data_IF_134804032162
#
_entry.id   IF_134804032162
#
_cell.length_a   1.000
_cell.length_b   1.000
_cell.length_c   1.000
_cell.angle_alpha   90.00
_cell.angle_beta   90.00
_cell.angle_gamma   90.00
#
_symmetry.space_group_name_H-M   'P 1'
#
loop_
_entity.id
_entity.type
_entity.pdbx_description
1 polymer ?
#
# COMPACT_ATOMS: atom_id res chain seq x y z
N UNK A 1 -31.35 49.79 47.21
CA UNK A 1 -32.57 49.50 45.79
C UNK A 1 -31.76 49.27 44.85
N UNK A 2 -32.11 47.95 44.84
CA UNK A 2 -31.90 47.01 43.21
C UNK A 2 -30.25 47.06 42.58
N UNK A 3 -29.50 46.63 42.67
CA UNK A 3 -28.50 45.78 41.59
C UNK A 3 -28.86 45.09 40.84
N UNK A 4 -28.89 45.89 39.20
CA UNK A 4 -29.10 45.51 38.18
C UNK A 4 -27.47 45.02 37.83
N UNK A 5 -27.96 42.83 38.16
CA UNK A 5 -27.24 42.18 37.59
C UNK A 5 -27.31 41.96 36.21
N UNK A 6 -26.84 41.93 34.84
CA UNK A 6 -27.01 41.60 33.90
C UNK A 6 -26.51 40.43 33.24
N UNK A 7 -27.16 39.07 33.44
CA UNK A 7 -26.59 37.71 33.17
C UNK A 7 -25.57 38.09 31.99
N UNK A 8 -24.50 37.81 31.46
CA UNK A 8 -23.54 37.73 30.22
C UNK A 8 -24.30 36.54 29.64
N UNK A 9 -24.82 36.95 28.12
CA UNK A 9 -25.39 36.03 27.64
C UNK A 9 -24.11 35.62 26.40
N UNK A 10 -23.52 35.03 26.68
CA UNK A 10 -21.99 34.14 26.11
C UNK A 10 -21.49 33.15 26.96
N UNK A 11 -22.24 32.46 26.79
CA UNK A 11 -21.96 30.67 26.76
C UNK A 11 -22.47 30.20 25.40
N UNK A 12 -21.82 30.42 24.72
CA UNK A 12 -22.66 28.91 23.87
C UNK A 12 -22.02 27.56 24.21
N UNK A 13 -22.90 27.31 25.18
CA UNK A 13 -22.83 25.88 25.68
C UNK A 13 -22.99 24.41 24.59
N UNK A 14 -21.57 24.41 24.30
CA UNK A 14 -21.13 23.30 24.02
C UNK A 14 -21.51 21.96 24.08
N UNK A 15 -22.35 22.23 25.45
CA UNK A 15 -22.39 20.67 26.46
C UNK A 15 -24.11 20.64 25.28
N UNK A 16 -24.50 20.82 24.45
CA UNK A 16 -26.10 20.80 24.04
C UNK A 16 -25.79 19.96 23.05
N UNK A 17 -24.55 19.43 22.54
CA UNK A 17 -24.47 18.64 21.22
C UNK A 17 -24.14 17.09 21.07
N UNK A 18 -24.27 16.66 22.26
CA UNK A 18 -24.05 15.32 22.87
C UNK A 18 -25.66 14.28 22.57
N UNK A 19 -26.38 14.28 21.30
CA UNK A 19 -27.31 13.34 21.07
C UNK A 19 -26.59 12.44 21.08
N UNK A 20 -27.14 11.25 21.59
CA UNK A 20 -26.48 9.86 21.00
C UNK A 20 -26.84 9.51 19.86
N UNK A 21 -27.43 10.04 19.21
CA UNK A 21 -27.74 9.72 17.13
C UNK A 21 -26.52 10.50 17.14
N UNK A 22 -26.27 11.92 17.12
CA UNK A 22 -24.94 12.09 16.30
C UNK A 22 -23.93 11.54 16.64
N UNK A 23 -23.41 10.79 17.72
CA UNK A 23 -22.40 10.31 18.08
C UNK A 23 -21.92 8.92 17.33
N UNK A 24 -23.46 8.65 17.01
CA UNK A 24 -23.98 7.04 16.06
C UNK A 24 -23.41 7.86 14.50
N UNK A 25 -24.17 8.79 13.67
CA UNK A 25 -24.09 9.00 12.98
C UNK A 25 -22.47 9.46 11.68
N UNK A 26 -21.74 9.84 13.35
CA UNK A 26 -20.20 10.19 13.48
C UNK A 26 -19.28 8.94 13.12
N UNK A 27 -20.08 7.97 13.37
CA UNK A 27 -18.94 6.73 13.54
C UNK A 27 -19.37 6.04 12.52
N UNK A 28 -20.91 6.21 12.19
CA UNK A 28 -21.61 4.89 10.75
C UNK A 28 -20.66 5.95 9.45
N UNK A 29 -20.76 7.33 9.39
CA UNK A 29 -20.08 8.09 8.38
C UNK A 29 -18.61 8.03 8.32
N UNK A 30 -17.90 7.75 9.51
CA UNK A 30 -16.32 7.54 9.51
C UNK A 30 -16.21 6.07 9.21
N UNK A 31 -16.99 5.23 9.33
CA UNK A 31 -16.52 3.87 8.89
C UNK A 31 -17.05 3.52 7.29
N UNK A 32 -17.86 4.63 7.00
CA UNK A 32 -18.16 4.53 5.69
C UNK A 32 -16.85 4.71 4.69
N UNK A 33 -16.35 5.88 5.28
CA UNK A 33 -15.01 6.72 4.55
C UNK A 33 -14.44 5.60 4.78
N UNK A 34 -13.76 5.11 5.97
CA UNK A 34 -12.79 3.83 6.14
C UNK A 34 -12.83 2.81 5.33
N UNK A 35 -14.69 2.38 5.22
CA UNK A 35 -14.65 1.19 4.01
C UNK A 35 -14.48 1.49 2.57
N UNK A 36 -15.01 2.70 2.06
CA UNK A 36 -14.66 3.29 0.90
C UNK A 36 -12.97 3.52 0.98
N UNK A 37 -12.59 3.76 1.52
CA UNK A 37 -10.87 4.35 1.31
C UNK A 37 -10.21 2.67 1.38
N UNK A 38 -10.68 2.10 2.01
CA UNK A 38 -10.01 0.71 2.26
C UNK A 38 -10.23 -0.27 0.72
N UNK A 39 -11.68 -0.04 -0.08
CA UNK A 39 -11.67 -0.84 -0.75
C UNK A 39 -11.13 -0.27 -2.04
N UNK A 40 -10.90 1.27 -2.04
CA UNK A 40 -10.23 1.62 -2.73
C UNK A 40 -8.70 1.30 -2.59
N UNK A 41 -7.72 1.06 -1.82
CA UNK A 41 -6.33 1.06 -1.50
C UNK A 41 -6.97 -0.75 -2.09
N UNK A 42 -7.15 -1.43 -1.89
CA UNK A 42 -7.26 -2.91 -2.27
C UNK A 42 -7.76 -3.34 -3.58
N UNK A 43 -8.18 -2.71 -4.51
CA UNK A 43 -8.46 -2.72 -5.61
C UNK A 43 -6.67 -2.60 -6.42
N UNK A 44 -6.16 -1.77 -6.61
CA UNK A 44 -4.49 -2.54 -7.18
C UNK A 44 -4.32 -3.59 -6.58
N UNK A 45 -3.84 -4.24 -5.62
CA UNK A 45 -4.22 -5.52 -5.07
C UNK A 45 -4.74 -7.13 -5.62
N UNK A 46 -6.06 -6.84 -5.46
CA UNK A 46 -6.67 -7.64 -6.65
C UNK A 46 -6.54 -7.43 -8.17
N UNK A 47 -6.19 -6.24 -8.56
CA UNK A 47 -5.92 -6.60 -9.92
C UNK A 47 -4.61 -7.05 -10.17
N UNK A 48 -3.31 -7.03 -9.82
CA UNK A 48 -2.19 -7.41 -9.72
C UNK A 48 -2.46 -9.13 -9.57
N UNK A 49 -3.28 -9.56 -8.12
CA UNK A 49 -3.70 -10.77 -8.26
C UNK A 49 -4.07 -11.15 -9.66
N UNK A 50 -4.94 -11.23 -10.27
CA UNK A 50 -5.90 -11.43 -11.06
C UNK A 50 -4.88 -11.45 -12.48
N UNK A 51 -4.03 -10.13 -12.73
CA UNK A 51 -3.19 -10.10 -13.59
C UNK A 51 -2.13 -11.24 -13.35
N UNK A 52 -1.64 -11.63 -12.80
CA UNK A 52 -0.47 -12.49 -12.49
C UNK A 52 -1.19 -14.57 -13.29
N UNK A 53 -2.25 -14.51 -13.09
CA UNK A 53 -2.99 -15.26 -14.13
C UNK A 53 -3.74 -15.42 -15.32
N UNK A 54 -3.07 -14.40 -15.98
CA UNK A 54 -3.98 -13.94 -17.32
C UNK A 54 -2.49 -14.59 -18.04
N UNK A 55 -3.15 -14.55 -19.57
CA UNK A 55 -2.11 -14.59 -20.67
C UNK A 55 -1.21 -13.26 -20.57
N UNK A 56 -0.55 -13.35 -21.58
CA UNK A 56 0.09 -12.44 -22.04
C UNK A 56 -0.13 -11.10 -22.84
N UNK A 57 -0.69 -11.16 -23.89
CA UNK A 57 -1.90 -10.73 -24.24
C UNK A 57 -3.33 -9.99 -23.55
N UNK A 58 -3.46 -10.81 -22.87
CA UNK A 58 -4.73 -9.82 -21.88
C UNK A 58 -4.45 -9.33 -20.70
N UNK A 59 -2.85 -9.68 -20.46
CA UNK A 59 -2.52 -8.78 -18.80
C UNK A 59 -1.72 -6.72 -19.80
N UNK A 60 -1.43 -7.34 -21.16
CA UNK A 60 -1.12 -5.97 -21.97
C UNK A 60 -2.67 -5.16 -22.33
N UNK A 61 -3.39 -5.49 -22.75
CA UNK A 61 -4.63 -4.82 -23.42
C UNK A 61 -5.94 -4.98 -22.69
N UNK A 62 -6.09 -5.75 -21.52
CA UNK A 62 -7.06 -5.58 -20.51
C UNK A 62 -6.93 -5.96 -19.21
N UNK A 63 -5.86 -4.93 -18.79
CA UNK A 63 -5.42 -5.44 -17.17
C UNK A 63 -6.95 -4.67 -16.31
N UNK A 64 -7.85 -4.86 -16.65
CA UNK A 64 -9.14 -4.56 -15.71
C UNK A 64 -9.79 -5.61 -15.37
N UNK A 65 -9.61 -6.44 -16.23
CA UNK A 65 -10.56 -7.89 -16.24
C UNK A 65 -10.17 -8.53 -15.02
N UNK A 66 -11.24 -8.71 -14.23
CA UNK A 66 -10.49 -9.46 -12.85
C UNK A 66 -11.17 -10.58 -12.54
N UNK A 67 -12.54 -10.93 -12.86
CA UNK A 67 -13.57 -12.23 -12.59
C UNK A 67 -12.68 -13.23 -14.00
N UNK A 68 -12.58 -14.53 -13.30
CA UNK A 68 -12.08 -15.78 -13.79
C UNK A 68 -13.35 -16.19 -14.94
N UNK A 69 -13.46 -16.65 -15.87
CA UNK A 69 -14.89 -17.25 -16.53
C UNK A 69 -14.78 -18.35 -16.30
N UNK A 70 -13.80 -19.38 -15.94
CA UNK A 70 -13.53 -20.76 -15.68
C UNK A 70 -12.90 -21.11 -14.43
N UNK A 71 -13.57 -22.27 -13.32
CA UNK A 71 -12.42 -22.37 -12.48
C UNK A 71 -11.40 -23.37 -12.92
N UNK A 72 -11.00 -23.24 -14.25
CA UNK A 72 -9.85 -24.15 -14.62
C UNK A 72 -8.78 -23.70 -15.36
N UNK A 73 -7.82 -23.82 -14.66
CA UNK A 73 -6.46 -22.94 -15.52
C UNK A 73 -6.14 -23.84 -16.79
N UNK A 74 -6.04 -22.87 -17.72
CA UNK A 74 -5.81 -23.30 -19.06
C UNK A 74 -4.90 -22.98 -19.45
N UNK A 75 -4.19 -22.92 -21.09
CA UNK A 75 -3.17 -22.62 -21.37
C UNK A 75 -3.83 -21.65 -22.35
N UNK A 76 -2.40 -21.04 -22.98
CA UNK A 76 -2.80 -19.57 -23.45
C UNK A 76 -2.64 -19.70 -25.13
N UNK A 77 -2.71 -21.38 -25.40
CA UNK A 77 -2.49 -21.53 -26.74
C UNK A 77 -3.47 -22.60 -27.69
N UNK A 78 -4.24 -22.74 -28.30
CA UNK A 78 -5.78 -23.56 -28.97
C UNK A 78 -5.14 -24.89 -29.25
N UNK A 79 -5.28 -25.85 -29.24
CA UNK A 79 -4.80 -27.01 -29.32
C UNK A 79 -4.57 -27.39 -31.01
N UNK A 80 -3.74 -26.35 -31.69
CA UNK A 80 -3.21 -26.18 -32.66
C UNK A 80 -1.50 -25.41 -32.56
N UNK A 81 -1.71 -25.06 -31.63
CA UNK A 81 -0.44 -24.61 -30.93
C UNK A 81 -0.27 -23.26 -31.70
N UNK A 82 -1.50 -22.51 -31.34
CA UNK A 82 -1.32 -20.75 -31.78
C UNK A 82 -2.07 -20.26 -30.52
N UNK A 83 -1.48 -18.95 -30.21
CA UNK A 83 -1.33 -18.05 -29.61
C UNK A 83 -2.84 -17.80 -29.27
N UNK A 84 -3.96 -17.45 -28.51
CA UNK A 84 -4.74 -16.95 -28.46
C UNK A 84 -5.29 -15.51 -28.67
N UNK A 85 -6.17 -14.81 -28.80
CA UNK A 85 -6.22 -13.49 -29.49
C UNK A 85 -7.23 -12.83 -28.10
N UNK A 86 -6.85 -11.83 -27.94
CA UNK A 86 -7.57 -11.10 -26.69
C UNK A 86 -8.92 -11.23 -26.41
N UNK A 87 -9.74 -11.14 -27.15
CA UNK A 87 -11.13 -11.59 -27.93
C UNK A 87 -11.72 -12.91 -27.35
N UNK A 88 -11.02 -14.04 -27.24
CA UNK A 88 -10.79 -15.07 -27.02
C UNK A 88 -10.35 -15.59 -25.56
N UNK A 89 -9.31 -14.83 -24.88
CA UNK A 89 -8.69 -14.78 -23.33
C UNK A 89 -9.07 -13.97 -22.56
N UNK A 90 -9.92 -12.27 -23.11
CA UNK A 90 -10.51 -11.91 -21.57
C UNK A 90 -11.29 -10.80 -22.56
N UNK A 91 -12.38 -10.12 -21.65
CA UNK A 91 -13.45 -9.15 -22.29
C UNK A 91 -13.02 -8.11 -20.89
N UNK A 92 -13.56 -7.01 -20.92
CA UNK A 92 -13.80 -6.13 -19.95
C UNK A 92 -13.93 -5.96 -18.50
N UNK A 93 -14.55 -7.23 -18.28
CA UNK A 93 -14.49 -7.86 -16.87
C UNK A 93 -13.69 -8.88 -16.73
N UNK A 94 -13.95 -10.31 -17.96
CA UNK A 94 -13.50 -11.70 -17.19
C UNK A 94 -12.23 -12.06 -18.08
N UNK A 95 -11.75 -13.16 -17.86
CA UNK A 95 -10.15 -13.72 -18.17
C UNK A 95 -10.50 -14.84 -17.74
N UNK A 96 -10.03 -15.68 -18.39
CA UNK A 96 -9.51 -17.00 -18.92
C UNK A 96 -8.25 -17.29 -17.91
N UNK A 97 -8.22 -18.00 -16.41
CA UNK A 97 -7.15 -18.53 -16.07
C UNK A 97 -6.22 -19.14 -16.29
N UNK A 98 -4.36 -18.73 -16.41
CA UNK A 98 -3.12 -20.14 -16.55
C UNK A 98 -2.60 -19.81 -15.78
N UNK A 99 -1.44 -21.04 -15.44
CA UNK A 99 -0.41 -20.93 -14.70
C UNK A 99 1.34 -20.93 -15.61
N UNK A 100 0.88 -20.79 -16.87
CA UNK A 100 2.04 -20.09 -17.77
C UNK A 100 2.92 -18.80 -17.36
N UNK A 101 2.81 -17.89 -17.13
CA UNK A 101 3.62 -17.39 -16.19
C UNK A 101 4.34 -17.47 -15.12
N UNK A 102 3.52 -18.64 -14.44
CA UNK A 102 4.45 -19.16 -13.50
C UNK A 102 5.53 -20.39 -13.40
N UNK A 103 5.34 -21.24 -14.47
CA UNK A 103 5.79 -22.10 -15.20
C UNK A 103 7.54 -21.47 -15.56
N UNK A 104 6.91 -20.19 -16.72
CA UNK A 104 7.74 -19.43 -17.22
C UNK A 104 8.98 -18.77 -16.32
N UNK A 105 8.53 -18.44 -15.34
CA UNK A 105 9.56 -17.63 -13.98
C UNK A 105 10.04 -18.93 -13.47
N UNK A 106 9.60 -20.09 -12.51
CA UNK A 106 10.10 -21.15 -12.05
C UNK A 106 10.94 -21.45 -12.73
N UNK A 107 11.15 -21.83 -14.54
CA UNK A 107 12.09 -22.23 -15.48
C UNK A 107 13.69 -21.12 -15.29
N UNK A 108 13.16 -19.96 -14.90
CA UNK A 108 14.33 -19.07 -14.25
C UNK A 108 15.15 -19.25 -13.17
N UNK A 109 15.70 -17.96 -12.62
CA UNK A 109 16.47 -18.45 -11.46
C UNK A 109 15.93 -17.56 -10.17
N UNK A 110 14.52 -18.11 -10.18
CA UNK A 110 13.51 -17.52 -9.53
C UNK A 110 14.26 -17.81 -8.08
N UNK A 111 14.83 -18.88 -7.33
CA UNK A 111 14.86 -19.43 -6.52
C UNK A 111 16.27 -18.33 -5.78
N UNK A 112 16.82 -18.40 -6.83
CA UNK A 112 18.23 -17.59 -6.50
C UNK A 112 18.26 -16.31 -6.51
N UNK A 113 16.77 -15.73 -6.79
CA UNK A 113 16.79 -13.76 -6.86
C UNK A 113 15.94 -13.70 -5.23
N UNK A 114 14.79 -15.08 -5.11
CA UNK A 114 14.20 -14.84 -4.01
C UNK A 114 15.20 -14.77 -2.68
N UNK A 115 16.08 -15.71 -2.84
CA UNK A 115 17.17 -15.54 -1.71
C UNK A 115 17.76 -14.94 -1.42
N UNK A 116 18.72 -13.84 -2.51
CA UNK A 116 19.16 -12.90 -2.54
C UNK A 116 18.44 -11.50 -1.60
N UNK A 117 16.99 -11.88 -2.25
CA UNK A 117 16.45 -10.44 -1.29
C UNK A 117 15.93 -10.67 -0.15
N UNK A 118 15.70 -12.20 0.17
CA UNK A 118 15.69 -12.47 1.46
C UNK A 118 17.13 -12.15 2.54
N UNK A 119 17.71 -12.34 1.79
CA UNK A 119 19.17 -12.28 2.65
C UNK A 119 19.88 -10.80 2.41
N UNK A 120 19.55 -10.26 1.36
CA UNK A 120 20.03 -8.65 1.24
C UNK A 120 18.52 -8.09 2.49
N UNK A 121 17.84 -8.29 2.21
CA UNK A 121 16.66 -7.23 3.31
C UNK A 121 16.80 -7.53 4.71
N UNK A 122 16.75 -9.11 5.12
CA UNK A 122 17.16 -9.45 6.83
C UNK A 122 18.51 -8.20 7.14
N UNK A 123 20.06 -8.59 6.13
CA UNK A 123 20.94 -8.67 6.72
C UNK A 123 21.13 -6.93 6.81
N UNK A 124 20.93 -5.95 5.69
CA UNK A 124 20.23 -5.02 6.32
C UNK A 124 19.69 -4.40 7.59
N UNK A 125 18.11 -4.56 7.27
CA UNK A 125 17.48 -4.31 8.67
C UNK A 125 18.27 -4.30 10.00
N UNK A 126 18.60 -5.74 9.67
CA UNK A 126 19.67 -6.09 11.62
C UNK A 126 20.64 -4.97 11.69
N UNK A 127 21.35 -4.48 10.35
CA UNK A 127 22.83 -3.57 10.36
C UNK A 127 21.94 -2.14 10.70
N UNK A 128 21.04 -2.31 10.20
CA UNK A 128 20.59 -0.36 9.75
C UNK A 128 19.95 -0.28 11.46
N UNK A 129 19.09 -1.13 11.89
CA UNK A 129 18.07 -1.45 13.50
C UNK A 129 19.42 -1.47 14.60
N UNK A 130 20.46 -1.63 14.57
CA UNK A 130 21.65 -1.84 15.20
C UNK A 130 22.38 -0.24 15.09
N UNK A 131 23.12 -0.08 14.11
CA UNK A 131 23.60 0.89 13.85
C UNK A 131 23.04 2.43 14.56
N UNK A 132 21.75 2.40 13.65
CA UNK A 132 20.52 3.78 13.72
C UNK A 132 20.40 3.70 15.10
N UNK A 133 20.08 2.90 15.80
CA UNK A 133 20.16 2.19 17.61
C UNK A 133 21.06 3.28 18.49
N UNK A 134 22.48 2.67 18.11
CA UNK A 134 23.51 3.60 18.56
C UNK A 134 23.46 4.75 18.37
N UNK A 135 23.66 5.22 16.96
CA UNK A 135 23.24 6.74 16.65
C UNK A 135 22.75 8.04 17.17
N UNK A 136 21.27 6.90 17.26
CA UNK A 136 20.24 7.73 17.89
C UNK A 136 20.05 7.90 19.53
N UNK A 137 20.89 7.05 20.07
CA UNK A 137 21.06 6.95 21.70
C UNK A 137 22.60 7.59 21.75
N UNK A 138 23.22 7.84 20.81
CA UNK A 138 24.67 9.28 21.19
C UNK A 138 24.31 10.49 20.38
N UNK A 139 23.03 10.83 20.01
CA UNK A 139 22.07 11.88 19.88
C UNK A 139 22.09 12.43 20.68
N UNK A 140 20.59 11.76 21.59
CA UNK A 140 19.94 11.38 22.69
C UNK A 140 20.53 11.76 23.87
N UNK A 141 21.56 10.91 24.01
CA UNK A 141 21.88 10.73 25.75
C UNK A 141 23.20 11.36 26.01
N UNK A 142 23.91 11.23 24.67
CA UNK A 142 25.54 11.74 25.16
C UNK A 142 25.45 13.26 24.69
N UNK A 143 26.42 14.09 25.39
CA UNK A 143 26.87 15.40 25.20
C UNK A 143 28.33 15.23 24.70
N UNK A 144 28.01 15.85 23.36
CA UNK A 144 29.87 15.54 22.53
C UNK A 144 29.66 17.36 21.92
N UNK A 145 30.96 17.71 21.22
CA UNK A 145 30.91 18.50 20.59
C UNK A 145 30.61 18.24 19.18
N UNK A 146 29.71 19.34 18.67
CA UNK A 146 28.75 18.98 17.60
C UNK A 146 27.60 17.96 17.12
N UNK A 147 27.17 18.04 18.35
CA UNK A 147 25.77 17.53 18.39
C UNK A 147 24.90 17.69 17.88
N UNK A 148 24.59 19.05 17.72
CA UNK A 148 23.50 19.76 17.05
C UNK A 148 24.16 19.91 15.67
N UNK A 149 25.25 19.53 15.19
CA UNK A 149 25.34 20.01 13.49
C UNK A 149 25.12 18.43 12.80
N UNK A 150 25.57 17.64 13.18
CA UNK A 150 25.28 16.21 13.20
C UNK A 150 24.15 16.13 12.82
N UNK A 151 23.06 16.07 14.03
CA UNK A 151 21.67 16.02 14.03
C UNK A 151 21.24 16.49 12.84
N UNK A 152 21.41 18.04 11.88
CA UNK A 152 21.07 18.99 11.23
C UNK A 152 21.39 18.19 9.72
N UNK A 153 22.75 17.76 9.58
CA UNK A 153 23.16 17.15 8.49
C UNK A 153 22.30 16.03 8.29
N UNK A 154 22.42 14.49 9.24
CA UNK A 154 21.31 13.31 9.22
C UNK A 154 19.97 14.13 8.96
N UNK A 155 19.68 15.36 8.94
CA UNK A 155 17.94 15.70 8.94
C UNK A 155 18.45 15.98 7.33
N UNK A 156 19.66 16.76 6.69
CA UNK A 156 19.85 17.53 5.84
C UNK A 156 19.78 16.35 4.59
N UNK A 157 20.83 15.32 4.84
CA UNK A 157 20.86 13.90 3.74
C UNK A 157 18.90 13.55 3.82
N UNK A 158 17.98 13.51 5.07
CA UNK A 158 16.54 12.59 4.21
C UNK A 158 15.84 13.73 3.57
N UNK A 159 16.10 14.88 3.26
CA UNK A 159 15.76 16.40 2.68
C UNK A 159 16.04 15.90 0.70
N UNK A 160 17.47 15.14 0.92
CA UNK A 160 17.70 14.91 -0.78
C UNK A 160 16.70 14.11 -1.56
N UNK A 161 15.81 14.11 -2.09
CA UNK A 161 15.17 13.52 -2.55
C UNK A 161 16.27 12.06 -3.62
N UNK A 162 15.30 11.16 -3.84
CA UNK A 162 16.00 9.80 -4.45
C UNK A 162 16.34 10.00 -5.94
N UNK A 163 15.52 10.87 -6.42
CA UNK A 163 15.41 10.89 -8.36
C UNK A 163 16.92 11.87 -8.26
N UNK A 164 17.59 12.02 -7.29
CA UNK A 164 18.97 12.79 -7.81
C UNK A 164 19.92 11.59 -7.93
N UNK A 165 19.83 10.88 -7.37
CA UNK A 165 20.37 9.62 -6.76
C UNK A 165 21.08 8.48 -7.86
N UNK A 166 19.64 8.72 -8.88
CA UNK A 166 19.28 7.43 -10.43
C UNK A 166 19.87 8.42 -11.37
#
# INVERSE_FOLDING_TARGET
MSEITQKPATAVDFETVESPLLKRTIAAIAFAILIIFALVETVPFVLTIANSFKCLPATRQAPEAFIPSQLSFGECTSPEGIPYSIEEVADGLTFQPTLEGYEGILDFEFERWFANSIIYSVSITVLRVFLDSLAGYALARLKFPGQRLMFFVILGTMMIPGIVLL
#
